data_IF_796288572780
#
_entry.id   IF_796288572780
#
_cell.length_a   1.000
_cell.length_b   1.000
_cell.length_c   1.000
_cell.angle_alpha   90.00
_cell.angle_beta   90.00
_cell.angle_gamma   90.00
#
_symmetry.space_group_name_H-M   'P 1'
#
loop_
_entity.id
_entity.type
_entity.pdbx_description
1 polymer ?
#
# COMPACT_ATOMS: atom_id res chain seq x y z
N UNK A 1 -8.44 12.19 -4.20
CA UNK A 1 -8.32 11.42 -3.00
C UNK A 1 -9.15 11.70 -1.98
N UNK A 2 -10.22 10.76 -1.41
CA UNK A 2 -11.20 11.10 -0.76
C UNK A 2 -10.30 11.14 1.27
N UNK A 3 -9.81 10.15 0.99
CA UNK A 3 -8.87 10.16 2.32
C UNK A 3 -7.67 11.78 2.93
N UNK A 4 -8.58 12.00 3.46
CA UNK A 4 -7.92 14.04 3.96
C UNK A 4 -6.24 13.59 4.28
N UNK A 5 -6.02 12.81 5.02
CA UNK A 5 -4.83 12.23 6.02
C UNK A 5 -4.18 12.44 5.35
N UNK A 6 -3.98 11.44 3.83
CA UNK A 6 -3.12 10.81 2.58
C UNK A 6 -2.65 12.17 1.84
N UNK A 7 -3.69 13.02 1.38
CA UNK A 7 -3.71 14.03 1.19
C UNK A 7 -2.41 14.87 1.98
N UNK A 8 -2.39 15.11 3.32
CA UNK A 8 -2.11 16.09 3.92
C UNK A 8 -0.46 15.76 3.79
N UNK A 9 -0.33 13.87 4.23
CA UNK A 9 0.94 13.74 3.89
C UNK A 9 1.70 13.93 2.30
N UNK A 10 1.34 13.87 1.82
CA UNK A 10 1.54 13.80 0.14
C UNK A 10 1.53 15.77 0.26
N UNK A 11 0.84 16.88 0.95
CA UNK A 11 1.18 18.54 0.35
C UNK A 11 1.95 18.72 1.72
N UNK A 12 2.40 18.27 2.40
CA UNK A 12 3.92 18.19 3.24
C UNK A 12 5.42 17.97 2.71
N UNK A 13 5.00 16.33 1.84
CA UNK A 13 6.44 16.44 1.31
C UNK A 13 6.31 17.86 0.11
N UNK A 14 5.16 18.28 -0.39
CA UNK A 14 5.04 19.42 -1.54
C UNK A 14 5.56 21.20 -1.02
N UNK A 15 5.43 20.86 0.29
CA UNK A 15 5.49 22.23 0.78
C UNK A 15 4.22 23.13 0.51
N UNK A 16 3.13 22.33 0.02
CA UNK A 16 1.98 22.91 -0.48
C UNK A 16 0.82 22.65 0.45
N UNK A 17 -0.24 23.48 0.45
CA UNK A 17 -1.66 23.31 0.73
C UNK A 17 -2.10 22.34 0.68
N UNK A 18 -3.26 21.87 1.46
CA UNK A 18 -4.56 20.83 0.72
C UNK A 18 -5.98 21.65 0.24
N UNK A 19 -5.80 21.30 -0.43
CA UNK A 19 -7.00 22.23 -1.30
C UNK A 19 -8.36 20.96 -0.98
N UNK A 20 -10.04 21.77 -0.48
CA UNK A 20 -11.01 20.53 -0.66
C UNK A 20 -11.54 20.50 -2.01
N UNK A 21 -11.91 20.21 -2.62
CA UNK A 21 -12.54 19.87 -4.14
C UNK A 21 -13.96 19.70 -3.72
N UNK A 22 -14.69 19.84 -4.88
CA UNK A 22 -16.56 20.07 -4.41
C UNK A 22 -16.61 18.63 -5.43
N UNK A 23 -17.81 18.17 -4.56
CA UNK A 23 -18.07 16.88 -5.23
C UNK A 23 -18.81 16.75 -6.01
N UNK A 24 -18.72 15.99 -7.23
CA UNK A 24 -19.30 15.64 -8.42
C UNK A 24 -20.88 15.65 -8.15
N UNK A 25 -21.54 14.78 -7.78
CA UNK A 25 -22.44 14.83 -7.71
C UNK A 25 -22.82 14.59 -5.74
N UNK A 26 -24.16 14.73 -5.89
CA UNK A 26 -24.53 14.82 -3.56
C UNK A 26 -24.25 13.97 -2.88
N UNK A 27 -24.06 12.42 -3.73
CA UNK A 27 -23.92 10.94 -2.70
C UNK A 27 -22.52 10.95 -2.88
N UNK A 28 -21.47 11.59 -3.76
CA UNK A 28 -20.28 11.76 -3.85
C UNK A 28 -19.62 12.08 -2.24
N UNK A 29 -18.74 11.38 -2.11
CA UNK A 29 -17.58 11.77 -0.85
C UNK A 29 -16.68 12.97 -1.60
N UNK A 30 -16.35 13.94 -0.26
CA UNK A 30 -15.64 14.94 -0.52
C UNK A 30 -14.25 14.75 -1.44
N UNK A 31 -13.63 14.92 -2.53
CA UNK A 31 -12.54 15.20 -2.63
C UNK A 31 -11.21 15.95 -2.00
N UNK A 32 -10.06 15.83 -1.85
CA UNK A 32 -9.23 16.20 -1.23
C UNK A 32 -7.52 16.06 -2.46
N UNK A 33 -7.26 17.39 -3.05
CA UNK A 33 -6.40 17.69 -3.60
C UNK A 33 -5.42 18.29 -3.46
N UNK A 34 -3.58 18.06 -3.33
CA UNK A 34 -2.63 19.20 -3.34
C UNK A 34 -2.27 19.22 -4.63
N UNK A 35 -1.23 20.16 -5.43
CA UNK A 35 -0.98 20.08 -6.23
C UNK A 35 0.44 20.98 -6.38
N UNK A 36 1.52 20.18 -7.36
CA UNK A 36 3.20 21.33 -7.31
C UNK A 36 2.86 21.02 -9.17
N UNK A 37 3.62 22.67 -9.35
CA UNK A 37 3.51 22.55 -11.24
C UNK A 37 5.01 23.27 -11.59
N UNK A 38 5.43 22.76 -12.48
CA UNK A 38 6.43 23.32 -13.20
C UNK A 38 7.64 22.81 -12.67
N UNK A 39 9.21 23.49 -12.16
CA UNK A 39 9.95 22.78 -12.15
C UNK A 39 10.38 21.51 -11.02
N UNK A 40 9.45 21.97 -9.99
CA UNK A 40 9.09 20.96 -8.72
C UNK A 40 8.86 19.89 -9.02
N UNK A 41 7.55 20.36 -10.07
CA UNK A 41 6.54 18.64 -10.54
C UNK A 41 7.68 17.88 -11.58
N UNK A 42 8.23 18.71 -12.35
CA UNK A 42 9.03 18.13 -13.40
C UNK A 42 10.14 17.04 -12.42
N UNK A 43 11.08 17.68 -11.52
CA UNK A 43 12.22 17.07 -10.68
C UNK A 43 11.45 15.99 -9.84
N UNK A 44 10.05 15.95 -9.52
CA UNK A 44 9.31 14.64 -8.75
C UNK A 44 8.83 13.69 -9.70
N UNK A 45 8.67 14.19 -11.03
CA UNK A 45 8.49 13.20 -12.10
C UNK A 45 9.53 11.96 -12.47
N UNK A 46 10.96 13.10 -12.42
CA UNK A 46 12.12 12.32 -13.13
C UNK A 46 12.01 11.58 -12.03
N UNK A 47 12.11 11.49 -10.95
CA UNK A 47 12.53 10.60 -9.31
C UNK A 47 11.50 9.44 -9.62
N UNK A 48 10.54 9.89 -9.82
CA UNK A 48 8.85 8.71 -9.75
C UNK A 48 9.25 7.69 -10.95
N UNK A 49 9.58 8.04 -11.86
CA UNK A 49 9.51 7.47 -13.30
C UNK A 49 10.23 6.03 -13.34
N UNK A 50 10.92 5.44 -12.65
CA UNK A 50 12.01 4.54 -12.74
C UNK A 50 10.79 3.43 -12.13
N UNK A 51 9.85 3.84 -11.14
CA UNK A 51 9.06 3.19 -10.50
C UNK A 51 7.47 2.56 -11.09
N UNK A 52 7.48 3.78 -12.25
CA UNK A 52 6.08 3.29 -13.12
C UNK A 52 5.56 2.05 -13.92
N UNK A 53 4.58 1.71 -14.00
CA UNK A 53 4.64 1.27 -15.16
C UNK A 53 4.83 1.84 -16.92
N UNK A 54 4.90 1.34 -18.30
CA UNK A 54 5.61 1.60 -19.21
C UNK A 54 4.47 2.65 -19.82
N UNK A 55 3.30 2.46 -19.84
CA UNK A 55 2.56 3.98 -20.42
C UNK A 55 2.55 5.12 -19.14
N UNK A 56 3.14 5.07 -17.89
CA UNK A 56 2.99 6.30 -17.54
C UNK A 56 4.52 6.65 -17.07
N UNK A 57 5.70 5.87 -17.80
CA UNK A 57 6.97 6.02 -17.79
C UNK A 57 7.06 7.28 -19.24
N UNK A 58 6.35 6.75 -20.28
CA UNK A 58 5.88 7.13 -21.56
C UNK A 58 5.09 8.68 -21.17
N UNK A 59 4.08 8.63 -20.53
CA UNK A 59 3.08 9.61 -19.78
C UNK A 59 4.51 11.19 -19.32
N UNK A 60 5.39 11.04 -18.23
CA UNK A 60 6.36 11.14 -17.99
C UNK A 60 7.27 12.25 -18.77
N UNK A 61 7.72 11.27 -19.92
CA UNK A 61 8.48 11.52 -20.92
C UNK A 61 7.94 12.63 -22.03
N UNK A 62 6.69 12.53 -21.98
CA UNK A 62 6.07 13.40 -22.81
C UNK A 62 6.13 14.84 -22.66
N UNK A 63 5.48 14.77 -20.88
CA UNK A 63 5.33 15.97 -20.31
C UNK A 63 6.86 16.53 -19.86
N UNK A 64 7.75 15.75 -19.98
CA UNK A 64 9.04 16.73 -19.47
C UNK A 64 9.51 17.15 -21.06
N UNK A 65 9.23 16.47 -21.86
CA UNK A 65 9.63 17.40 -23.67
C UNK A 65 8.98 18.48 -23.76
N UNK A 66 7.92 18.48 -23.61
CA UNK A 66 7.03 19.32 -24.10
C UNK A 66 7.06 20.39 -23.16
N UNK A 67 7.18 20.67 -21.76
CA UNK A 67 7.96 21.51 -20.77
C UNK A 67 9.06 22.21 -21.25
N UNK A 68 10.24 21.66 -21.43
CA UNK A 68 11.07 21.99 -21.78
C UNK A 68 11.26 22.85 -23.12
N UNK A 69 10.32 22.20 -24.13
CA UNK A 69 10.10 22.69 -25.74
C UNK A 69 9.44 24.45 -25.12
N UNK A 70 9.06 24.40 -24.07
CA UNK A 70 8.28 25.69 -23.82
C UNK A 70 8.82 26.71 -23.84
N UNK A 71 8.86 27.55 -24.62
CA UNK A 71 9.55 28.57 -25.05
C UNK A 71 8.43 29.98 -23.85
N UNK A 72 8.10 30.04 -22.98
CA UNK A 72 6.96 31.35 -22.76
C UNK A 72 6.96 32.36 -23.32
N UNK A 73 6.02 32.86 -23.32
CA UNK A 73 5.60 34.13 -23.91
C UNK A 73 6.86 35.00 -23.66
N UNK A 74 7.38 35.84 -25.39
CA UNK A 74 8.26 36.41 -25.37
C UNK A 74 7.75 37.73 -24.45
N UNK A 75 8.04 38.24 -23.22
CA UNK A 75 8.10 39.38 -22.75
C UNK A 75 8.89 40.41 -23.73
N UNK A 76 8.17 41.30 -24.51
CA UNK A 76 9.07 42.65 -25.09
C UNK A 76 9.54 43.16 -23.74
N UNK A 77 10.74 42.43 -23.65
CA UNK A 77 11.99 43.61 -22.94
C UNK A 77 12.22 44.57 -23.83
N UNK A 78 11.68 45.68 -23.59
CA UNK A 78 12.35 46.99 -24.03
C UNK A 78 13.81 46.58 -23.83
N UNK A 79 14.93 47.05 -24.96
CA UNK A 79 16.79 46.81 -24.95
C UNK A 79 16.86 47.24 -24.09
N UNK A 80 17.63 46.70 -22.97
CA UNK A 80 19.30 47.28 -22.36
C UNK A 80 20.39 46.26 -21.40
N UNK A 81 21.35 46.01 -22.26
CA UNK A 81 21.99 45.03 -22.05
C UNK A 81 22.94 44.87 -20.51
N UNK A 82 22.58 43.69 -20.25
CA UNK A 82 24.61 43.08 -19.89
C UNK A 82 23.91 41.49 -19.36
N UNK A 83 25.41 40.75 -20.76
CA UNK A 83 25.77 39.25 -20.30
C UNK A 83 25.71 38.98 -18.94
N UNK A 84 25.14 37.77 -18.19
CA UNK A 84 25.79 37.56 -16.65
C UNK A 84 24.87 35.70 -17.56
N UNK A 85 25.98 35.10 -17.79
CA UNK A 85 25.63 33.28 -17.88
C UNK A 85 25.17 33.10 -16.52
N UNK A 86 23.89 32.83 -16.43
CA UNK A 86 23.45 32.03 -15.08
C UNK A 86 24.08 30.55 -15.34
N UNK A 87 25.22 30.40 -14.68
CA UNK A 87 25.58 29.20 -14.33
C UNK A 87 24.37 27.86 -14.03
N UNK A 88 23.86 27.14 -15.07
CA UNK A 88 23.17 25.80 -14.41
C UNK A 88 23.92 25.13 -13.63
N UNK A 89 23.29 25.05 -12.34
CA UNK A 89 24.05 24.44 -11.41
C UNK A 89 24.02 22.75 -12.04
N UNK A 90 24.97 22.26 -11.39
CA UNK A 90 25.00 21.22 -12.38
C UNK A 90 23.83 19.97 -11.46
N UNK A 91 22.85 19.18 -12.41
CA UNK A 91 21.55 18.55 -12.29
C UNK A 91 22.71 17.60 -11.60
N UNK A 92 22.52 17.27 -10.12
CA UNK A 92 22.52 16.33 -9.38
C UNK A 92 22.16 14.95 -9.68
N UNK A 93 22.94 14.23 -10.79
CA UNK A 93 22.54 12.67 -11.08
C UNK A 93 21.66 12.13 -9.85
N UNK A 94 20.52 12.23 -9.66
CA UNK A 94 19.85 11.39 -8.58
C UNK A 94 19.45 9.43 -9.01
N UNK A 95 19.98 9.36 -10.62
CA UNK A 95 19.57 8.78 -11.26
C UNK A 95 20.88 6.74 -10.63
N UNK A 96 21.75 8.03 -9.66
CA UNK A 96 22.42 6.75 -9.78
C UNK A 96 22.18 6.79 -7.53
N UNK A 97 21.25 7.49 -6.92
CA UNK A 97 21.27 7.52 -5.84
C UNK A 97 19.93 6.48 -5.28
N UNK A 98 18.91 6.51 -6.24
CA UNK A 98 17.91 5.26 -6.22
C UNK A 98 17.92 4.00 -6.41
N UNK A 99 19.57 3.06 -6.90
CA UNK A 99 19.56 2.05 -6.98
C UNK A 99 20.12 0.97 -5.75
N UNK A 100 18.99 1.28 -4.54
CA UNK A 100 18.71 0.45 -3.77
C UNK A 100 19.58 -0.70 -4.17
N UNK A 101 20.36 -1.01 -3.51
CA UNK A 101 20.95 -3.28 -3.40
C UNK A 101 20.81 -3.50 -1.83
N UNK A 102 20.07 -4.33 -2.29
CA UNK A 102 20.13 -5.03 -0.36
C UNK A 102 18.80 -5.10 0.29
N UNK A 103 18.93 -4.46 1.76
CA UNK A 103 17.78 -3.70 2.35
C UNK A 103 17.12 -2.68 2.51
N UNK A 104 17.68 -1.91 1.06
CA UNK A 104 17.30 -0.41 1.07
C UNK A 104 16.01 -1.25 -0.34
N UNK A 105 16.25 -2.06 -1.12
CA UNK A 105 15.28 -2.87 -2.50
C UNK A 105 14.14 -3.09 -1.63
N UNK A 106 14.09 -4.04 -0.76
CA UNK A 106 12.76 -4.60 0.44
C UNK A 106 12.61 -3.17 0.94
N UNK A 107 13.04 -2.60 1.31
CA UNK A 107 11.92 -1.05 1.65
C UNK A 107 11.75 -0.64 -0.11
N UNK A 108 11.83 -0.08 -0.63
CA UNK A 108 11.57 0.51 -2.05
C UNK A 108 10.52 -0.53 -2.37
N UNK A 109 11.00 -1.98 -2.40
CA UNK A 109 9.47 -2.57 -2.71
C UNK A 109 8.59 -2.88 -1.81
N UNK A 110 8.58 -2.67 -0.47
CA UNK A 110 7.61 -2.23 0.58
C UNK A 110 7.11 -0.94 0.37
N UNK A 111 7.68 -0.09 -0.05
CA UNK A 111 6.98 1.17 -0.26
C UNK A 111 6.29 1.67 -1.45
N UNK A 112 6.81 0.50 -2.66
CA UNK A 112 6.40 0.67 -3.69
C UNK A 112 4.86 -0.25 -3.87
N UNK A 113 4.48 -1.19 -2.66
CA UNK A 113 3.41 -1.81 -2.82
C UNK A 113 2.32 -1.52 -1.92
N UNK A 114 2.85 -0.95 -0.73
CA UNK A 114 2.05 -0.07 0.05
C UNK A 114 1.57 1.26 -0.40
N UNK A 115 2.10 2.19 -1.28
CA UNK A 115 1.76 3.20 -2.51
C UNK A 115 0.42 2.43 -3.35
N UNK A 116 1.09 1.53 -3.87
CA UNK A 116 -0.58 0.51 -4.43
C UNK A 116 -1.33 0.42 -3.59
N UNK A 117 -1.30 -0.03 -2.78
CA UNK A 117 -2.65 -0.82 -1.87
C UNK A 117 -3.11 0.46 -1.34
N UNK A 118 -2.41 1.35 -1.05
CA UNK A 118 -2.59 2.47 -0.07
C UNK A 118 -4.11 3.28 -1.78
N UNK A 119 -4.09 2.81 -2.73
CA UNK A 119 -4.77 3.37 -3.68
C UNK A 119 -5.79 2.60 -3.98
N UNK A 120 -5.18 1.76 -4.65
CA UNK A 120 -6.37 0.52 -5.33
C UNK A 120 -6.58 -0.56 -4.48
N UNK A 121 -5.73 -1.14 -3.04
CA UNK A 121 -6.27 -2.58 -2.41
C UNK A 121 -7.25 -2.21 -1.34
N UNK A 122 -7.88 -3.69 -1.63
CA UNK A 122 -8.92 -3.93 -0.84
C UNK A 122 -8.16 -4.83 1.19
N UNK A 123 -8.73 -4.55 1.49
CA UNK A 123 -8.12 -5.07 2.92
C UNK A 123 -9.25 -5.80 3.35
N UNK A 124 -9.79 -7.13 3.53
CA UNK A 124 -10.89 -7.61 3.76
C UNK A 124 -10.65 -8.76 4.77
N UNK A 125 -11.60 -8.86 5.73
CA UNK A 125 -12.15 -9.98 6.78
C UNK A 125 -13.05 -11.20 5.63
N UNK A 126 -12.99 -12.20 5.27
CA UNK A 126 -13.66 -13.02 4.64
C UNK A 126 -14.14 -13.95 5.82
N UNK A 127 -14.64 -14.64 5.20
CA UNK A 127 -15.44 -16.25 6.14
C UNK A 127 -16.55 -15.80 7.10
N UNK A 128 -16.95 -16.70 7.78
CA UNK A 128 -17.89 -16.52 9.24
C UNK A 128 -17.04 -16.59 10.38
N UNK A 129 -17.86 -15.76 11.31
CA UNK A 129 -17.21 -15.49 12.51
C UNK A 129 -16.36 -16.67 13.07
N UNK A 130 -16.87 -18.00 12.78
CA UNK A 130 -15.97 -19.14 13.81
C UNK A 130 -14.31 -19.28 12.60
N UNK A 131 -14.47 -18.88 11.20
CA UNK A 131 -13.30 -19.29 10.56
C UNK A 131 -12.70 -18.29 9.27
N UNK A 132 -13.11 -16.83 9.88
CA UNK A 132 -12.74 -15.36 9.37
C UNK A 132 -10.92 -15.41 8.98
N UNK A 133 -10.67 -14.99 7.93
CA UNK A 133 -9.38 -14.86 7.42
C UNK A 133 -9.37 -13.22 6.76
N UNK A 134 -8.12 -12.77 6.87
CA UNK A 134 -7.79 -11.45 6.16
C UNK A 134 -7.66 -11.55 4.92
N UNK A 135 -7.85 -11.11 3.80
CA UNK A 135 -7.51 -11.19 2.30
C UNK A 135 -7.03 -9.51 1.83
N UNK A 136 -5.81 -9.35 1.29
CA UNK A 136 -5.27 -8.41 0.61
C UNK A 136 -5.74 -8.49 -1.26
N UNK A 137 -6.74 -8.04 -2.13
CA UNK A 137 -6.69 -7.82 -2.80
C UNK A 137 -6.07 -6.47 -3.66
N UNK A 138 -5.61 -6.78 -4.92
CA UNK A 138 -5.63 -5.24 -5.78
C UNK A 138 -6.28 -5.70 -7.68
N UNK A 139 -6.85 -4.87 -7.84
CA UNK A 139 -7.19 -4.97 -9.45
C UNK A 139 -7.38 -4.01 -9.99
N UNK A 140 -6.55 -4.53 -11.09
CA UNK A 140 -6.69 -3.00 -12.12
C UNK A 140 -6.23 -3.78 -13.73
N UNK A 141 -6.51 -2.26 -14.81
CA UNK A 141 -6.42 -2.95 -16.34
C UNK A 141 -5.08 -3.24 -16.73
N UNK A 142 -4.01 -2.44 -15.55
CA UNK A 142 -2.80 -2.62 -16.41
C UNK A 142 -1.89 -3.72 -15.58
N UNK A 143 -1.90 -4.88 -16.39
CA UNK A 143 -0.96 -6.03 -16.36
C UNK A 143 0.35 -5.97 -16.00
N UNK A 144 1.20 -5.27 -16.42
CA UNK A 144 2.44 -5.26 -15.55
C UNK A 144 2.56 -4.78 -14.17
N UNK A 145 1.88 -3.68 -13.87
CA UNK A 145 1.48 -3.50 -12.31
C UNK A 145 1.45 -4.51 -11.57
N UNK A 146 0.43 -5.33 -12.03
CA UNK A 146 -0.41 -6.50 -11.35
C UNK A 146 0.48 -7.56 -11.31
N UNK A 147 1.80 -7.60 -12.13
CA UNK A 147 2.25 -9.01 -12.20
C UNK A 147 3.31 -8.65 -11.34
N UNK A 148 3.54 -7.28 -10.99
CA UNK A 148 4.44 -6.77 -10.08
C UNK A 148 4.13 -7.53 -8.92
N UNK A 149 3.00 -6.77 -8.05
CA UNK A 149 2.46 -6.85 -7.54
C UNK A 149 2.18 -8.43 -6.77
N UNK A 150 2.01 -8.83 -7.77
CA UNK A 150 1.69 -10.56 -7.65
C UNK A 150 3.22 -11.23 -7.44
N UNK A 151 4.54 -10.80 -7.75
CA UNK A 151 5.36 -11.34 -7.55
C UNK A 151 6.21 -10.70 -6.04
N UNK A 152 5.50 -9.70 -5.60
CA UNK A 152 6.35 -9.11 -4.27
C UNK A 152 5.71 -10.31 -2.89
N UNK A 153 3.74 -10.25 -3.77
CA UNK A 153 2.94 -10.91 -2.57
C UNK A 153 3.30 -12.01 -2.65
N UNK A 154 4.22 -12.92 -3.76
CA UNK A 154 4.24 -14.37 -4.30
C UNK A 154 2.69 -14.90 -4.66
N UNK A 155 2.56 -14.53 -4.94
CA UNK A 155 0.88 -15.00 -5.79
C UNK A 155 0.80 -15.01 -7.28
N UNK A 156 -0.03 -15.92 -7.59
CA UNK A 156 -0.73 -15.91 -9.60
C UNK A 156 -1.62 -14.71 -9.14
N UNK A 157 -1.73 -14.41 -10.53
CA UNK A 157 -2.61 -13.37 -11.24
C UNK A 157 -3.76 -14.17 -11.73
N UNK A 158 -4.64 -13.56 -11.84
CA UNK A 158 -5.59 -14.00 -13.23
C UNK A 158 -6.27 -12.86 -13.81
N UNK A 159 -6.88 -13.20 -15.30
CA UNK A 159 -7.46 -11.90 -15.73
C UNK A 159 -9.44 -12.10 -15.56
N UNK A 160 -10.31 -11.13 -15.57
CA UNK A 160 -11.82 -10.78 -15.50
C UNK A 160 -11.97 -10.17 -16.46
N UNK A 161 -12.93 -10.55 -17.51
CA UNK A 161 -13.24 -10.43 -18.57
C UNK A 161 -14.53 -9.23 -18.15
N UNK A 162 -14.01 -8.00 -19.38
CA UNK A 162 -15.28 -6.98 -18.59
C UNK A 162 -16.45 -7.37 -19.21
N UNK A 163 -17.59 -6.83 -18.33
CA UNK A 163 -18.69 -7.09 -18.14
C UNK A 163 -19.80 -6.14 -19.51
N UNK A 164 -18.57 -5.04 -20.21
CA UNK A 164 -19.33 -3.95 -21.11
C UNK A 164 -18.39 -4.40 -22.11
N UNK A 165 -18.59 -4.37 -23.45
CA UNK A 165 -18.19 -4.43 -24.61
C UNK A 165 -17.42 -3.39 -24.86
N UNK A 166 -15.99 -3.75 -25.37
CA UNK A 166 -15.03 -2.40 -25.45
C UNK A 166 -14.02 -2.20 -24.43
N UNK A 167 -14.70 -2.73 -23.32
CA UNK A 167 -13.79 -2.38 -22.03
C UNK A 167 -12.77 -3.66 -21.84
N UNK A 168 -11.57 -3.27 -21.31
CA UNK A 168 -10.10 -3.19 -21.25
C UNK A 168 -10.61 -4.66 -20.11
N UNK A 169 -9.44 -5.61 -20.25
CA UNK A 169 -9.70 -6.77 -18.98
C UNK A 169 -8.91 -6.42 -17.83
N UNK A 170 -9.66 -7.02 -16.74
CA UNK A 170 -8.72 -6.32 -15.51
C UNK A 170 -7.89 -7.55 -15.17
N UNK A 171 -6.74 -7.33 -14.29
CA UNK A 171 -6.13 -8.38 -13.95
C UNK A 171 -6.10 -8.29 -12.03
N UNK A 172 -5.86 -9.49 -11.65
CA UNK A 172 -6.19 -9.39 -10.31
C UNK A 172 -5.08 -10.32 -9.46
N UNK A 173 -4.22 -9.91 -8.24
CA UNK A 173 -3.57 -10.45 -7.35
C UNK A 173 -4.58 -10.16 -6.57
N UNK A 174 -4.58 -11.49 -5.30
CA UNK A 174 -4.81 -11.75 -4.00
C UNK A 174 -3.18 -12.99 -3.15
N UNK A 175 -4.06 -12.58 -1.98
CA UNK A 175 -3.45 -13.49 -0.67
C UNK A 175 -4.22 -13.29 0.40
N UNK A 176 -4.42 -14.22 1.14
CA UNK A 176 -5.41 -14.45 1.78
C UNK A 176 -4.50 -15.50 3.18
N UNK A 177 -5.59 -15.32 4.25
CA UNK A 177 -5.28 -15.83 5.63
C UNK A 177 -3.47 -15.08 6.22
N UNK A 178 -3.04 -16.49 6.56
CA UNK A 178 -1.50 -15.98 7.20
C UNK A 178 -0.80 -15.00 6.62
N UNK A 179 -0.66 -14.79 5.08
CA UNK A 179 0.50 -14.37 4.08
C UNK A 179 -0.35 -12.96 4.14
N UNK A 180 -1.74 -12.85 3.91
CA UNK A 180 -2.23 -11.95 3.87
C UNK A 180 -2.10 -10.94 5.60
N UNK A 181 -1.81 -11.88 6.36
CA UNK A 181 -1.84 -11.25 8.26
C UNK A 181 -0.62 -10.80 8.35
N UNK A 182 0.56 -11.42 7.58
CA UNK A 182 1.93 -10.89 7.75
C UNK A 182 2.11 -9.69 6.83
N UNK A 183 1.65 -9.70 5.72
CA UNK A 183 1.50 -8.21 4.65
C UNK A 183 0.82 -6.94 5.16
N UNK A 184 -0.49 -7.51 5.60
CA UNK A 184 -1.51 -6.74 6.86
C UNK A 184 -0.70 -5.99 7.69
N UNK A 185 0.04 -6.69 8.99
CA UNK A 185 1.14 -5.91 9.95
C UNK A 185 2.30 -5.42 9.59
N UNK A 186 2.83 -5.78 8.05
CA UNK A 186 3.78 -5.13 7.77
C UNK A 186 3.57 -3.71 7.14
N UNK A 187 2.60 -3.60 6.56
CA UNK A 187 2.24 -2.58 5.62
C UNK A 187 1.19 -1.31 6.75
N UNK A 188 0.61 -1.81 7.45
CA UNK A 188 0.22 -0.92 8.29
C UNK A 188 0.63 0.18 8.47
N UNK A 189 1.87 0.77 9.13
CA UNK A 189 2.39 1.72 9.51
C UNK A 189 2.48 2.52 8.24
N UNK A 190 2.75 2.41 6.96
CA UNK A 190 2.58 3.13 6.10
C UNK A 190 0.73 3.69 5.20
N UNK A 191 0.13 2.72 6.02
CA UNK A 191 -1.72 2.89 5.25
C UNK A 191 -1.92 4.18 5.94
N UNK A 192 -2.90 5.19 5.04
CA UNK A 192 -3.70 5.90 5.68
C UNK A 192 -4.93 5.69 6.79
N UNK A 193 -5.84 5.80 7.43
CA UNK A 193 -6.50 5.86 8.32
C UNK A 193 -7.31 4.89 8.13
N UNK A 194 -7.73 5.39 7.04
CA UNK A 194 -8.92 3.67 6.47
C UNK A 194 -8.54 2.84 6.13
N UNK A 195 -7.31 2.88 5.38
CA UNK A 195 -6.57 1.34 5.68
C UNK A 195 -6.33 0.38 6.44
N UNK A 196 -5.74 1.39 7.74
CA UNK A 196 -5.31 1.26 9.02
C UNK A 196 -6.55 0.37 9.81
N UNK A 197 -7.74 0.99 9.53
CA UNK A 197 -8.83 0.90 10.28
C UNK A 197 -9.42 -0.44 9.41
N UNK A 198 -9.58 -0.77 8.31
CA UNK A 198 -9.26 -1.86 7.64
C UNK A 198 -8.68 -3.32 7.60
N UNK A 199 -7.50 -2.59 7.74
CA UNK A 199 -6.60 -3.45 8.57
C UNK A 199 -6.64 -3.99 9.92
N UNK A 200 -6.85 -3.30 10.71
CA UNK A 200 -7.08 -3.50 12.23
C UNK A 200 -8.46 -4.77 12.44
N UNK A 201 -9.70 -4.26 11.66
CA UNK A 201 -10.75 -4.84 11.23
C UNK A 201 -10.45 -6.24 11.19
N UNK A 202 -9.98 -6.49 9.88
CA UNK A 202 -9.66 -7.90 9.66
C UNK A 202 -8.42 -8.92 10.29
N UNK A 203 -7.75 -8.10 10.92
CA UNK A 203 -6.56 -8.48 12.02
C UNK A 203 -7.56 -9.52 13.49
N UNK A 204 -7.91 -8.14 13.36
CA UNK A 204 -8.64 -8.30 15.13
C UNK A 204 -9.86 -9.70 14.70
N UNK A 205 -10.66 -9.91 13.51
CA UNK A 205 -11.65 -10.95 13.24
C UNK A 205 -11.12 -12.19 12.85
N UNK A 206 -9.35 -12.36 12.66
CA UNK A 206 -8.22 -13.15 12.04
C UNK A 206 -7.87 -14.28 13.29
N UNK A 207 -8.14 -15.15 13.38
CA UNK A 207 -8.00 -16.28 14.07
C UNK A 207 -7.70 -18.04 13.29
N UNK A 208 -6.13 -17.93 13.44
CA UNK A 208 -6.14 -19.21 12.21
C UNK A 208 -6.58 -20.83 13.29
N UNK A 209 -6.84 -21.64 13.16
CA UNK A 209 -6.70 -22.69 13.32
C UNK A 209 -5.63 -23.76 13.78
N UNK A 210 -4.48 -23.03 13.19
CA UNK A 210 -3.02 -23.89 13.43
C UNK A 210 -2.42 -22.58 13.49
N UNK A 211 -1.59 -22.63 14.41
CA UNK A 211 -0.06 -21.89 15.25
C UNK A 211 0.62 -21.63 13.83
N UNK A 212 1.18 -20.71 13.75
CA UNK A 212 2.15 -20.84 12.14
C UNK A 212 3.78 -20.56 13.25
N UNK A 213 3.80 -20.46 14.32
CA UNK A 213 5.47 -20.15 15.47
C UNK A 213 4.14 -20.83 16.41
N UNK A 214 4.00 -21.52 17.09
CA UNK A 214 3.84 -22.23 18.13
C UNK A 214 4.91 -21.63 19.23
N UNK A 215 5.01 -21.47 20.48
CA UNK A 215 5.79 -21.21 21.40
C UNK A 215 6.09 -22.66 21.58
N UNK A 216 7.38 -23.41 22.33
CA UNK A 216 7.55 -24.35 22.59
C UNK A 216 7.06 -25.00 23.96
N UNK A 217 6.62 -23.83 24.88
CA UNK A 217 6.10 -24.35 25.86
C UNK A 217 4.71 -23.62 25.86
N UNK A 218 4.12 -23.55 27.02
CA UNK A 218 2.74 -23.71 27.21
C UNK A 218 2.50 -21.70 28.01
N UNK A 219 1.44 -21.07 26.99
CA UNK A 219 1.74 -19.63 27.22
C UNK A 219 0.76 -19.31 28.91
N UNK A 220 0.78 -20.59 29.61
CA UNK A 220 -0.04 -20.55 31.00
C UNK A 220 1.58 -19.62 32.27
N UNK A 221 1.13 -18.27 32.66
CA UNK A 221 1.83 -18.03 33.55
C UNK A 221 2.37 -19.11 34.22
N UNK A 222 3.99 -19.40 34.66
CA UNK A 222 4.02 -20.08 35.70
C UNK A 222 4.66 -21.69 35.19
N UNK A 223 3.19 -22.24 33.51
CA UNK A 223 3.66 -23.16 33.09
C UNK A 223 4.70 -23.51 32.35
N UNK A 224 5.94 -24.56 32.53
CA UNK A 224 7.14 -24.95 32.02
C UNK A 224 6.86 -25.88 30.66
N UNK A 225 5.53 -26.50 30.47
CA UNK A 225 5.16 -28.03 29.96
C UNK A 225 5.15 -27.50 28.81
N UNK A 226 5.63 -28.49 27.32
CA UNK A 226 5.52 -28.17 26.29
C UNK A 226 4.43 -27.97 25.80
N UNK A 227 4.28 -27.25 24.41
CA UNK A 227 3.45 -26.72 23.68
C UNK A 227 2.62 -28.02 23.30
N UNK A 228 1.52 -28.24 22.89
CA UNK A 228 0.90 -29.34 22.41
C UNK A 228 -0.47 -28.88 21.09
N UNK A 229 -1.35 -27.86 21.75
CA UNK A 229 -2.17 -27.27 20.83
C UNK A 229 -2.47 -25.80 20.84
N UNK A 230 -2.61 -24.91 20.25
CA UNK A 230 -3.07 -23.64 20.80
C UNK A 230 -2.40 -23.25 21.55
N UNK A 231 -0.79 -22.70 21.71
CA UNK A 231 -0.61 -22.50 22.61
C UNK A 231 -0.31 -23.14 24.21
N UNK A 232 -1.19 -24.14 24.24
CA UNK A 232 -1.64 -24.29 25.83
C UNK A 232 -0.62 -25.90 25.72
N UNK A 233 0.18 -26.33 27.08
CA UNK A 233 0.14 -27.98 26.93
C UNK A 233 -1.01 -28.79 27.18
N UNK A 234 -0.95 -30.31 27.07
CA UNK A 234 -2.33 -31.45 26.77
C UNK A 234 -3.17 -30.90 27.76
N UNK A 235 -2.53 -30.59 29.29
CA UNK A 235 -3.43 -30.48 30.53
C UNK A 235 -4.31 -28.88 30.16
N UNK A 236 -4.03 -27.82 29.82
CA UNK A 236 -4.61 -26.50 29.67
C UNK A 236 -5.50 -26.59 28.44
N UNK A 237 -4.84 -27.15 27.33
CA UNK A 237 -5.43 -27.55 26.17
C UNK A 237 -6.95 -28.20 26.58
N UNK A 238 -6.84 -29.47 27.38
CA UNK A 238 -8.05 -30.31 27.73
C UNK A 238 -9.11 -29.84 28.83
N UNK A 239 -8.61 -28.39 29.48
CA UNK A 239 -9.39 -27.80 30.62
C UNK A 239 -10.24 -26.72 29.30
N UNK A 240 -9.54 -26.10 29.16
CA UNK A 240 -9.55 -24.77 27.70
C UNK A 240 -10.77 -25.64 27.22
N UNK A 241 -10.56 -26.77 26.34
CA UNK A 241 -11.64 -27.63 25.61
C UNK A 241 -12.93 -28.01 25.75
N UNK A 242 -12.78 -28.60 27.41
CA UNK A 242 -13.93 -28.98 28.07
C UNK A 242 -14.64 -28.09 28.39
N UNK A 243 -14.08 -26.58 28.86
CA UNK A 243 -14.87 -25.68 29.39
C UNK A 243 -15.72 -24.86 28.28
N UNK A 244 -15.05 -24.94 26.68
CA UNK A 244 -16.24 -24.44 25.68
C UNK A 244 -17.24 -25.45 25.38
N UNK A 245 -17.10 -26.47 25.75
CA UNK A 245 -17.71 -28.25 25.00
C UNK A 245 -19.09 -27.79 26.34
N UNK A 246 -19.17 -27.21 27.23
CA UNK A 246 -19.99 -26.88 28.43
C UNK A 246 -20.20 -25.74 28.49
N UNK A 247 -20.22 -24.79 27.16
CA UNK A 247 -20.60 -23.40 27.19
C UNK A 247 -20.26 -22.52 28.51
N UNK A 248 -18.80 -22.75 29.49
CA UNK A 248 -18.30 -22.27 29.97
C UNK A 248 -17.33 -20.98 29.72
N UNK A 249 -17.40 -20.11 30.32
CA UNK A 249 -16.22 -18.82 30.19
C UNK A 249 -15.03 -19.39 30.38
N UNK A 250 -14.01 -19.94 29.28
CA UNK A 250 -13.02 -20.30 29.89
C UNK A 250 -11.81 -19.67 30.86
N UNK A 251 -11.41 -20.76 31.78
CA UNK A 251 -10.67 -19.86 32.25
C UNK A 251 -8.50 -19.48 31.68
N UNK A 252 -8.79 -19.83 30.76
CA UNK A 252 -7.28 -19.97 29.95
C UNK A 252 -7.78 -19.33 28.56
N UNK A 253 -6.88 -18.48 28.21
CA UNK A 253 -6.91 -18.20 26.77
C UNK A 253 -5.85 -18.25 25.84
N UNK A 254 -6.20 -19.64 25.00
CA UNK A 254 -5.50 -19.93 24.30
C UNK A 254 -4.76 -18.96 22.98
N UNK A 255 -3.41 -18.95 22.62
CA UNK A 255 -3.21 -18.69 21.43
C UNK A 255 -3.95 -19.10 20.64
N UNK A 256 -4.49 -18.34 19.73
CA UNK A 256 -5.28 -18.54 18.52
C UNK A 256 -4.73 -18.55 16.94
#
# INVERSE_FOLDING_TARGET
>A
MTDRDVVERVAKLFGRAVVRLRRRKPHHKIPYATTIKGAPAARVMCAVRPFLGKTRELQIDLAIASWHTWRGPRRRSRAEGSDSQSSLAPVVDLGGILRAHGESQEACDRAWIAGLLEGEGSFIANGRARSSYPVIKVEMCEREVIERAARLLDTRIWAVAPGTEGWRPTYVAQIAGHRAAEWMRALRPYMGLRRTAAIDTALSAYHPIRLIAPPPVCVVDGCERGHRARGLCNTHYMSWSRDRARGRTPRITPLR
#
